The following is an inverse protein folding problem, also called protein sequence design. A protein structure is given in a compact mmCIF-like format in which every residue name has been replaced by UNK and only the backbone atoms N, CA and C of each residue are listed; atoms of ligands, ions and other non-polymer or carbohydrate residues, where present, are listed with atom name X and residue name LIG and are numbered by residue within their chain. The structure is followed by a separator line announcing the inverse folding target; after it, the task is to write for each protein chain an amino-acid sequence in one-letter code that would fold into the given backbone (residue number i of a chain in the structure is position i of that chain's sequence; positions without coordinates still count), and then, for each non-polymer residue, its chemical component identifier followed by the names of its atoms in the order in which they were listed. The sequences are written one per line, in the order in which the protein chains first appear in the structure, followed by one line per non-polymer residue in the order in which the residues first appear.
data_IF_025868399272
#
_entry.id   IF_025868399272
#
_cell.length_a   1.000
_cell.length_b   1.000
_cell.length_c   1.000
_cell.angle_alpha   90.00
_cell.angle_beta   90.00
_cell.angle_gamma   90.00
#
_symmetry.space_group_name_H-M   'P 1'
#
loop_
_entity.id
_entity.type
_entity.pdbx_description
1 polymer ?
#
# COMPACT_ATOMS: atom_id res chain seq x y z
N UNK A 1 7.74 -0.28 -24.33
CA UNK A 1 7.21 -1.32 -23.63
C UNK A 1 5.42 -0.87 -23.65
N UNK A 2 4.83 -2.31 -24.57
CA UNK A 2 3.75 -2.29 -24.12
C UNK A 2 3.22 -2.92 -22.59
N UNK A 3 2.03 -1.77 -22.59
CA UNK A 3 1.18 -2.03 -21.40
C UNK A 3 0.89 -3.40 -20.95
N UNK A 4 1.21 -4.49 -20.41
CA UNK A 4 0.62 -5.81 -20.18
C UNK A 4 -0.56 -5.80 -19.12
N UNK A 5 -1.42 -6.58 -18.91
CA UNK A 5 -2.61 -6.33 -17.93
C UNK A 5 -2.40 -6.49 -16.76
N UNK A 6 -1.36 -7.41 -16.32
CA UNK A 6 -0.42 -7.34 -15.36
C UNK A 6 0.23 -5.77 -14.93
N UNK A 7 0.65 -5.05 -15.67
CA UNK A 7 1.48 -4.07 -14.99
C UNK A 7 0.03 -2.93 -14.92
N UNK A 8 -0.44 -2.72 -15.90
CA UNK A 8 -1.78 -2.11 -15.42
C UNK A 8 -2.58 -2.13 -14.31
N UNK A 9 -2.97 -3.56 -13.59
CA UNK A 9 -3.56 -3.92 -12.49
C UNK A 9 -2.76 -3.06 -11.38
N UNK A 10 -1.54 -3.44 -11.48
CA UNK A 10 -0.05 -3.58 -10.08
C UNK A 10 -0.56 -1.61 -10.51
N UNK A 11 -0.19 -0.98 -11.16
CA UNK A 11 -0.17 0.65 -11.55
C UNK A 11 -1.75 0.93 -11.08
N UNK A 12 -2.75 0.34 -11.32
CA UNK A 12 -4.25 1.13 -10.68
C UNK A 12 -4.16 0.38 -9.03
N UNK A 13 -3.79 -0.54 -8.48
CA UNK A 13 -3.66 -1.14 -6.93
C UNK A 13 -2.82 -0.05 -6.68
N UNK A 14 -1.80 0.30 -6.97
CA UNK A 14 -0.63 0.96 -6.26
C UNK A 14 -0.72 2.45 -5.88
N UNK A 15 -0.58 3.00 -7.10
CA UNK A 15 -0.97 4.21 -7.48
C UNK A 15 -2.62 5.12 -7.76
N UNK A 16 -2.80 4.68 -9.17
CA UNK A 16 -4.22 5.05 -9.56
C UNK A 16 -5.63 5.32 -8.99
N UNK A 17 -5.32 4.49 -8.13
CA UNK A 17 -7.12 3.99 -6.85
C UNK A 17 -7.01 5.13 -6.71
N UNK A 18 -8.56 5.85 -6.50
CA UNK A 18 -8.98 6.97 -6.01
C UNK A 18 -8.84 7.29 -4.35
N UNK A 19 -9.27 5.86 -3.67
CA UNK A 19 -9.22 5.84 -2.13
C UNK A 19 -7.85 5.23 -1.69
N UNK A 20 -6.69 5.18 -2.21
CA UNK A 20 -5.47 5.14 -1.61
C UNK A 20 -5.36 6.51 -0.97
N UNK A 21 -5.06 6.11 0.13
CA UNK A 21 -4.41 7.30 0.77
C UNK A 21 -2.65 7.74 0.43
N UNK A 22 -2.59 8.93 0.52
CA UNK A 22 -1.30 9.15 -0.09
C UNK A 22 -0.99 10.39 1.43
N UNK A 23 -0.03 10.52 1.50
CA UNK A 23 0.76 11.20 2.76
C UNK A 23 2.00 10.09 3.59
N UNK A 24 2.01 11.08 4.65
CA UNK A 24 2.69 9.59 5.71
C UNK A 24 1.62 9.26 6.65
N UNK A 25 1.84 8.04 7.16
CA UNK A 25 0.96 7.55 8.23
C UNK A 25 0.77 8.65 9.42
N UNK A 26 -0.24 8.31 10.40
CA UNK A 26 -0.49 8.90 11.66
C UNK A 26 0.65 7.97 12.62
N UNK A 27 0.85 8.95 14.02
CA UNK A 27 1.14 7.99 14.79
C UNK A 27 0.57 7.00 15.08
N UNK A 28 -0.73 6.74 15.09
CA UNK A 28 -1.60 5.54 16.11
C UNK A 28 -1.22 4.48 14.41
N UNK A 29 -1.17 4.78 13.44
CA UNK A 29 -1.32 4.31 11.79
C UNK A 29 -0.09 3.38 12.20
N UNK A 30 1.18 4.18 12.40
CA UNK A 30 2.53 3.52 12.27
C UNK A 30 2.27 2.78 13.64
N UNK A 31 1.97 2.87 14.67
CA UNK A 31 1.93 1.81 16.21
C UNK A 31 1.18 0.97 15.72
N UNK A 32 0.02 0.69 15.03
CA UNK A 32 -0.55 -0.89 14.40
C UNK A 32 0.29 -0.80 13.58
N UNK A 33 1.11 -0.65 12.64
CA UNK A 33 2.08 -1.48 11.48
C UNK A 33 2.61 -1.95 12.61
N UNK A 34 3.91 -1.23 13.22
CA UNK A 34 4.61 -1.86 14.26
C UNK A 34 3.76 -3.24 15.07
N UNK A 35 3.11 -3.06 16.17
CA UNK A 35 2.51 -3.97 16.79
C UNK A 35 1.64 -5.06 15.55
N UNK A 36 1.41 -5.16 14.50
CA UNK A 36 1.06 -6.24 13.25
C UNK A 36 2.03 -7.07 12.93
N UNK A 37 3.01 -6.20 12.37
CA UNK A 37 4.54 -6.71 12.20
C UNK A 37 4.81 -7.37 13.59
N UNK A 38 5.16 -7.29 14.16
CA UNK A 38 5.71 -7.65 15.81
C UNK A 38 5.09 -9.15 16.21
N UNK A 39 3.87 -9.06 15.64
CA UNK A 39 2.40 -10.23 16.12
C UNK A 39 2.67 -11.11 14.81
N UNK A 40 2.85 -10.58 13.75
CA UNK A 40 2.54 -11.64 12.54
C UNK A 40 3.95 -12.04 11.46
N UNK A 41 4.75 -10.83 12.02
CA UNK A 41 6.22 -11.65 10.88
C UNK A 41 5.73 -11.18 9.65
N UNK A 42 6.81 -11.21 8.93
CA UNK A 42 7.14 -11.24 7.04
C UNK A 42 7.62 -12.09 6.90
#
# INVERSE_FOLDING_TARGET
LLRCGKSCRLRWINYLRPDLKRGNFTDEEDELIIKLHSLLGN
#
